data_IF_755314257169
#
_entry.id   IF_755314257169
#
_cell.length_a   1.000
_cell.length_b   1.000
_cell.length_c   1.000
_cell.angle_alpha   90.00
_cell.angle_beta   90.00
_cell.angle_gamma   90.00
#
_symmetry.space_group_name_H-M   'P 1'
#
loop_
_entity.id
_entity.type
_entity.pdbx_description
1 polymer ?
#
# COMPACT_ATOMS: atom_id res chain seq x y z
N UNK A 1 5.40 -4.16 -16.49
CA UNK A 1 4.07 -5.21 -16.49
C UNK A 1 4.23 -6.33 -15.51
N UNK A 2 4.72 -5.80 -14.38
CA UNK A 2 4.65 -7.02 -13.14
C UNK A 2 3.24 -6.65 -12.29
N UNK A 3 3.51 -5.48 -12.56
CA UNK A 3 1.96 -5.53 -11.57
C UNK A 3 0.50 -5.76 -12.35
N UNK A 4 0.31 -5.44 -13.19
CA UNK A 4 -0.60 -6.57 -14.19
C UNK A 4 -1.04 -8.09 -14.21
N UNK A 5 1.02 -8.32 -14.36
CA UNK A 5 0.72 -10.20 -14.01
C UNK A 5 0.51 -10.98 -13.04
N UNK A 6 1.27 -10.15 -11.84
CA UNK A 6 0.63 -10.51 -10.73
C UNK A 6 -0.90 -10.21 -10.36
N UNK A 7 -1.53 -9.38 -10.66
CA UNK A 7 -2.90 -9.22 -10.43
C UNK A 7 -3.62 -9.89 -11.48
N UNK A 8 -3.34 -10.28 -12.80
CA UNK A 8 -3.97 -11.57 -13.63
C UNK A 8 -3.86 -13.01 -13.08
N UNK A 9 -2.66 -13.23 -11.99
CA UNK A 9 -2.61 -14.63 -10.92
C UNK A 9 -3.67 -14.29 -9.69
N UNK A 10 -3.71 -12.91 -9.17
CA UNK A 10 -4.60 -13.05 -8.47
C UNK A 10 -6.26 -13.80 -8.99
N UNK A 11 -6.43 -12.72 -9.99
CA UNK A 11 -7.94 -13.28 -10.55
C UNK A 11 -7.96 -14.32 -10.97
N UNK A 12 -7.09 -15.23 -11.40
CA UNK A 12 -7.15 -16.60 -11.54
C UNK A 12 -8.05 -17.39 -10.15
N UNK A 13 -7.43 -17.28 -9.54
CA UNK A 13 -7.82 -17.53 -7.59
C UNK A 13 -9.06 -17.07 -7.65
N UNK A 14 -9.79 -16.09 -7.53
CA UNK A 14 -10.75 -15.80 -7.37
C UNK A 14 -12.29 -16.13 -8.49
N UNK A 15 -11.91 -15.58 -9.44
CA UNK A 15 -12.28 -16.39 -10.57
C UNK A 15 -12.69 -17.88 -10.59
N UNK A 16 -11.54 -18.84 -9.97
CA UNK A 16 -11.91 -20.33 -9.85
C UNK A 16 -13.11 -20.46 -9.86
N UNK A 17 -14.19 -21.64 -10.86
CA UNK A 17 -15.38 -22.37 -9.78
C UNK A 17 -15.92 -22.37 -8.80
N UNK A 18 -16.44 -22.00 -7.97
CA UNK A 18 -17.19 -22.17 -6.54
C UNK A 18 -16.28 -21.26 -5.96
N UNK A 19 -15.71 -20.63 -5.91
CA UNK A 19 -14.72 -19.57 -5.39
C UNK A 19 -15.70 -19.11 -4.26
N UNK A 20 -15.89 -18.78 -2.79
CA UNK A 20 -16.73 -18.96 -1.76
C UNK A 20 -16.28 -17.42 -0.96
N UNK A 21 -15.23 -17.20 -1.84
CA UNK A 21 -15.30 -15.51 -1.40
C UNK A 21 -15.37 -14.36 -2.15
N UNK A 22 -15.27 -13.45 -1.19
CA UNK A 22 -15.30 -12.16 -2.36
C UNK A 22 -16.78 -11.71 -3.13
N UNK A 23 -17.45 -12.42 -2.03
CA UNK A 23 -18.90 -12.47 -2.75
C UNK A 23 -19.75 -10.82 -3.21
N UNK A 24 -18.88 -9.69 -2.02
CA UNK A 24 -19.79 -8.39 -1.81
C UNK A 24 -19.01 -7.15 -2.26
N UNK A 25 -17.86 -7.10 -1.87
CA UNK A 25 -17.30 -5.58 -2.08
C UNK A 25 -16.34 -5.89 -3.40
N UNK A 26 -16.71 -6.55 -5.07
CA UNK A 26 -15.48 -6.69 -5.51
C UNK A 26 -15.04 -5.76 -5.73
N UNK A 27 -15.02 -3.86 -5.97
CA UNK A 27 -14.04 -3.18 -6.10
C UNK A 27 -13.34 -3.20 -5.28
N UNK A 28 -13.01 -3.76 -3.99
CA UNK A 28 -11.76 -4.04 -3.37
C UNK A 28 -10.63 -3.99 -4.27
N UNK A 29 -11.12 -5.84 -4.74
CA UNK A 29 -10.18 -6.22 -6.01
C UNK A 29 -9.71 -5.83 -6.99
N UNK A 30 -10.61 -5.64 -7.69
CA UNK A 30 -10.83 -5.28 -9.25
C UNK A 30 -10.40 -3.85 -9.42
N UNK A 31 -10.47 -2.95 -8.24
CA UNK A 31 -9.96 -1.36 -8.12
C UNK A 31 -9.44 -1.06 -7.31
N UNK A 32 -9.13 -1.37 -6.39
CA UNK A 32 -8.03 -1.01 -5.17
C UNK A 32 -6.85 -1.86 -5.49
N UNK A 33 -6.84 -2.72 -5.35
CA UNK A 33 -5.80 -4.19 -5.05
C UNK A 33 -4.70 -3.85 -6.28
N UNK A 34 -5.69 -3.58 -7.11
CA UNK A 34 -4.85 -3.34 -9.02
C UNK A 34 -4.07 -1.93 -8.83
N UNK A 35 -4.83 -0.85 -8.95
CA UNK A 35 -4.25 0.35 -8.31
C UNK A 35 -2.93 0.46 -7.37
N UNK A 36 -3.70 -0.77 -6.11
CA UNK A 36 -2.38 -0.59 -5.16
C UNK A 36 -0.91 -1.07 -5.66
N UNK A 37 -1.30 -1.86 -6.49
CA UNK A 37 -0.09 -2.75 -7.32
C UNK A 37 1.18 -2.26 -8.10
N UNK A 38 0.03 -1.05 -8.75
CA UNK A 38 0.55 -0.40 -9.67
C UNK A 38 1.61 0.83 -9.31
N UNK A 39 0.96 1.59 -8.34
CA UNK A 39 1.47 2.27 -7.02
C UNK A 39 2.69 1.77 -6.54
N UNK A 40 2.80 0.48 -6.22
CA UNK A 40 3.54 -0.09 -5.28
C UNK A 40 4.75 -1.15 -6.26
N UNK A 41 4.86 -0.91 -7.60
CA UNK A 41 5.48 -2.03 -8.57
C UNK A 41 6.72 -1.60 -8.63
N UNK A 42 7.50 -1.92 -7.34
CA UNK A 42 9.15 -2.09 -7.48
C UNK A 42 9.62 -3.56 -7.33
N UNK A 43 11.17 -3.82 -8.30
CA UNK A 43 11.63 -4.78 -7.52
C UNK A 43 11.62 -4.99 -5.99
N UNK A 44 11.74 -6.14 -5.95
CA UNK A 44 12.40 -6.87 -4.62
C UNK A 44 11.10 -7.02 -4.02
N UNK A 45 9.77 -5.96 -3.71
CA UNK A 45 8.18 -5.97 -3.24
C UNK A 45 7.54 -7.30 -3.09
N UNK A 46 7.28 -7.21 -1.97
CA UNK A 46 6.52 -8.37 -1.78
C UNK A 46 5.07 -7.88 -0.84
N UNK A 47 3.84 -8.37 -0.86
CA UNK A 47 2.37 -8.15 -1.03
C UNK A 47 2.29 -9.47 0.19
N UNK A 48 1.31 -8.62 1.05
CA UNK A 48 0.13 -9.40 2.00
C UNK A 48 -1.21 -9.20 1.47
N UNK A 49 -1.92 -10.23 0.93
CA UNK A 49 -3.46 -10.19 0.24
C UNK A 49 -3.95 -11.10 1.09
N UNK A 50 -5.33 -10.05 1.95
CA UNK A 50 -6.08 -11.02 2.35
C UNK A 50 -7.70 -11.24 1.71
N UNK A 51 -8.40 -12.23 1.41
CA UNK A 51 -9.67 -11.86 0.67
C UNK A 51 -10.17 -12.52 2.26
N UNK A 52 -11.47 -12.05 1.64
CA UNK A 52 -12.70 -11.94 2.56
C UNK A 52 -13.53 -12.48 2.03
N UNK A 53 -14.65 -12.86 2.50
CA UNK A 53 -16.26 -12.99 1.97
C UNK A 53 -16.80 -11.54 1.30
N UNK A 54 -16.71 -10.58 2.36
CA UNK A 54 -16.79 -9.34 2.52
C UNK A 54 -16.30 -8.41 1.35
N UNK A 55 -14.84 -8.32 1.29
CA UNK A 55 -14.04 -7.80 0.17
C UNK A 55 -12.13 -8.31 0.71
N UNK A 56 -11.46 -7.82 -0.05
CA UNK A 56 -10.26 -7.75 -0.07
C UNK A 56 -9.21 -6.96 0.62
N UNK A 57 -8.08 -6.91 0.86
CA UNK A 57 -7.02 -6.04 1.11
C UNK A 57 -5.50 -6.43 0.93
N UNK A 58 -5.17 -5.28 0.54
CA UNK A 58 -3.30 -5.74 0.11
C UNK A 58 -2.26 -4.80 0.82
N UNK A 59 -1.37 -4.66 1.41
CA UNK A 59 -0.07 -4.69 1.99
C UNK A 59 0.80 -4.51 1.28
N UNK A 60 1.85 -3.92 1.15
CA UNK A 60 3.12 -3.97 1.36
C UNK A 60 3.50 -4.20 2.74
N UNK A 61 4.51 -6.00 2.34
CA UNK A 61 5.39 -6.03 3.82
C UNK A 61 6.95 -5.37 3.30
N UNK A 62 7.13 -5.44 4.67
CA UNK A 62 8.53 -5.14 5.36
C UNK A 62 8.36 -3.35 5.69
N UNK A 63 7.58 -2.24 5.33
CA UNK A 63 7.97 -1.49 5.15
C UNK A 63 7.87 -1.19 6.68
N UNK A 64 6.43 -0.90 7.09
CA UNK A 64 5.97 -0.32 8.95
C UNK A 64 5.18 -1.39 9.85
N UNK A 65 5.09 -1.54 10.87
CA UNK A 65 3.78 -2.17 11.42
C UNK A 65 2.37 -1.54 11.26
N UNK A 66 2.50 -0.34 11.30
CA UNK A 66 1.09 0.23 10.73
C UNK A 66 0.45 -0.20 9.56
N UNK A 67 1.17 -0.17 8.26
CA UNK A 67 0.89 -0.49 7.15
C UNK A 67 0.53 -2.44 6.93
N UNK A 68 1.15 -2.84 8.00
CA UNK A 68 0.54 -4.42 8.11
C UNK A 68 -0.51 -4.57 9.59
N UNK A 69 -1.07 -3.52 10.24
CA UNK A 69 -2.30 -3.76 11.08
C UNK A 69 -3.54 -4.38 10.87
N UNK A 70 -3.67 -3.81 9.63
CA UNK A 70 -5.39 -4.23 9.62
C UNK A 70 -5.04 -5.52 8.68
N UNK A 71 -3.96 -6.12 8.49
CA UNK A 71 -3.85 -7.51 8.27
C UNK A 71 -3.90 -8.80 9.37
N UNK A 72 -2.87 -8.06 9.96
CA UNK A 72 -2.48 -8.95 11.55
C UNK A 72 -4.04 -8.88 12.15
N UNK A 73 -4.86 -7.31 12.64
CA UNK A 73 -6.30 -7.98 12.72
C UNK A 73 -6.90 -8.60 11.88
N UNK A 74 -7.01 -8.85 10.41
CA UNK A 74 -7.84 -8.99 10.09
C UNK A 74 -7.53 -10.86 9.89
N UNK A 75 -6.35 -11.33 10.45
CA UNK A 75 -5.33 -12.91 10.87
C UNK A 75 -6.54 -12.95 12.24
N UNK A 76 -6.35 -12.27 12.78
CA UNK A 76 -7.25 -12.07 14.57
C UNK A 76 -8.57 -12.44 14.45
N UNK A 77 -9.42 -11.95 13.74
CA UNK A 77 -11.04 -12.30 13.74
C UNK A 77 -10.85 -13.20 13.46
N UNK A 78 -11.84 -14.55 14.87
CA UNK A 78 -12.40 -16.05 14.51
C UNK A 78 -12.70 -16.25 13.59
N UNK A 79 -12.92 -16.15 12.27
CA UNK A 79 -13.49 -16.73 11.46
C UNK A 79 -12.55 -17.33 10.14
N UNK A 80 -11.54 -18.34 10.60
CA UNK A 80 -10.56 -18.72 9.57
C UNK A 80 -10.93 -19.33 8.19
N UNK A 81 -12.58 -19.90 8.76
CA UNK A 81 -12.83 -20.16 7.46
C UNK A 81 -13.66 -19.45 6.05
N UNK A 82 -13.68 -17.78 6.66
CA UNK A 82 -13.96 -17.21 6.23
C UNK A 82 -12.88 -15.87 5.43
N UNK A 83 -11.57 -16.77 5.21
CA UNK A 83 -10.49 -15.84 4.85
C UNK A 83 -9.66 -16.62 4.43
N UNK A 84 -8.98 -16.41 2.92
CA UNK A 84 -7.97 -16.86 2.65
C UNK A 84 -6.35 -15.82 2.56
N UNK A 85 -5.71 -15.87 3.41
CA UNK A 85 -4.18 -15.13 3.04
C UNK A 85 -3.56 -15.73 2.40
N UNK A 86 -2.55 -14.75 1.19
CA UNK A 86 -1.63 -15.09 0.48
C UNK A 86 -0.57 -14.07 0.49
N UNK A 87 0.47 -14.63 0.35
CA UNK A 87 1.96 -14.44 0.08
C UNK A 87 1.94 -14.06 -1.76
N UNK A 88 2.34 -12.88 -1.98
CA UNK A 88 2.42 -12.33 -3.16
C UNK A 88 3.96 -11.76 -3.61
N UNK A 89 4.51 -12.04 -4.50
CA UNK A 89 6.03 -11.78 -4.65
C UNK A 89 5.86 -11.35 -6.20
N UNK A 90 6.18 -10.18 -6.38
CA UNK A 90 6.37 -9.37 -7.28
C UNK A 90 6.85 -9.65 -8.18
N UNK A 91 8.60 -10.30 -7.82
CA UNK A 91 9.41 -10.70 -9.06
C UNK A 91 9.07 -11.99 -9.63
N UNK A 92 9.27 -13.03 -8.92
CA UNK A 92 8.90 -14.34 -8.85
C UNK A 92 7.33 -14.12 -10.01
N UNK A 93 6.17 -13.15 -9.73
CA UNK A 93 5.34 -13.23 -10.07
C UNK A 93 4.09 -14.35 -9.51
N UNK A 94 4.35 -14.98 -8.17
CA UNK A 94 3.73 -16.09 -7.76
C UNK A 94 2.88 -14.98 -6.73
N UNK A 95 1.86 -15.98 -6.45
CA UNK A 95 0.53 -15.67 -5.35
C UNK A 95 0.84 -17.17 -4.49
N UNK A 96 0.80 -16.95 -3.54
CA UNK A 96 1.03 -18.18 -2.43
C UNK A 96 0.45 -18.04 -1.27
N UNK A 97 -0.91 -19.45 -1.06
CA UNK A 97 -1.74 -19.34 0.05
C UNK A 97 -0.86 -20.02 1.31
N UNK A 98 -1.28 -19.45 2.68
CA UNK A 98 -0.06 -18.75 3.62
C UNK A 98 -1.28 -19.39 4.50
N UNK A 99 -0.28 -20.48 5.58
CA UNK A 99 -1.13 -20.24 6.53
C UNK A 99 -1.07 -19.09 7.82
N UNK A 100 -1.75 -19.06 8.54
CA UNK A 100 -1.84 -18.23 9.57
C UNK A 100 -0.73 -17.73 10.53
N UNK A 101 0.25 -18.93 10.96
CA UNK A 101 1.16 -18.83 11.36
C UNK A 101 2.37 -18.20 11.05
N UNK A 102 2.24 -18.67 9.75
CA UNK A 102 3.81 -17.94 8.56
C UNK A 102 2.82 -16.47 8.46
N UNK A 103 1.93 -16.65 8.28
CA UNK A 103 1.68 -15.03 7.76
C UNK A 103 1.99 -14.07 8.58
N UNK A 104 1.48 -14.28 10.16
CA UNK A 104 1.90 -13.32 11.29
C UNK A 104 3.29 -13.06 11.29
N UNK A 105 4.03 -14.28 11.42
CA UNK A 105 5.17 -14.21 11.31
C UNK A 105 5.79 -13.62 10.05
N UNK A 106 5.93 -13.41 9.08
CA UNK A 106 5.63 -12.55 7.54
C UNK A 106 5.41 -10.85 8.28
N UNK A 107 4.36 -10.52 8.82
CA UNK A 107 3.91 -9.30 8.93
C UNK A 107 4.66 -8.36 10.10
N UNK A 108 5.44 -9.06 10.87
CA UNK A 108 7.16 -8.70 11.75
C UNK A 108 8.16 -8.92 11.22
N UNK A 109 8.20 -9.01 9.57
CA UNK A 109 9.85 -8.92 9.01
C UNK A 109 9.30 -7.69 8.76
N UNK A 110 10.37 -6.72 9.01
CA UNK A 110 11.00 -5.46 8.57
C UNK A 110 11.74 -5.25 7.91
N UNK A 111 12.14 -4.65 6.71
CA UNK A 111 13.47 -4.02 6.09
C UNK A 111 13.95 -2.86 6.92
N UNK A 112 12.54 -1.89 7.13
CA UNK A 112 12.45 -0.36 7.65
C UNK A 112 12.03 -0.39 9.29
N UNK A 113 13.33 0.66 9.83
CA UNK A 113 13.29 0.79 11.52
C UNK A 113 12.79 2.18 11.44
N UNK A 114 12.08 2.44 12.38
CA UNK A 114 11.89 4.43 12.77
C UNK A 114 12.17 4.52 14.28
N UNK A 115 13.00 5.28 14.23
CA UNK A 115 13.65 5.02 15.45
C UNK A 115 13.61 7.16 15.87
N UNK A 116 12.71 7.47 16.65
CA UNK A 116 12.68 9.82 17.34
C UNK A 116 13.08 9.95 15.60
N UNK A 117 12.06 9.86 14.40
CA UNK A 117 12.29 10.33 13.21
C UNK A 117 13.16 9.84 12.61
N UNK A 118 13.93 9.11 13.12
CA UNK A 118 15.10 8.11 12.06
C UNK A 118 14.86 7.28 11.34
N UNK A 119 14.72 6.94 9.68
CA UNK A 119 14.78 5.79 9.33
C UNK A 119 15.92 5.15 9.02
N UNK A 120 15.89 3.92 9.30
CA UNK A 120 16.98 2.64 9.09
C UNK A 120 16.70 1.74 8.21
N UNK A 121 17.27 1.63 7.52
CA UNK A 121 17.13 0.44 6.31
C UNK A 121 18.07 -0.76 7.11
N UNK A 122 17.40 -1.99 7.02
CA UNK A 122 18.38 -3.55 7.30
C UNK A 122 19.82 -2.81 8.40
N UNK A 123 19.36 -1.81 9.09
CA UNK A 123 20.40 -1.26 10.28
C UNK A 123 21.23 0.34 9.60
N UNK A 124 21.12 0.13 8.60
CA UNK A 124 21.61 1.57 8.35
C UNK A 124 20.67 2.83 8.08
N UNK A 125 20.92 4.06 8.76
CA UNK A 125 20.23 5.40 8.37
C UNK A 125 20.20 5.56 7.00
N UNK A 126 18.91 5.92 6.78
CA UNK A 126 18.38 6.24 5.29
C UNK A 126 17.94 8.15 5.48
N UNK A 127 17.05 8.34 6.25
CA UNK A 127 17.07 9.47 6.42
C UNK A 127 16.55 9.83 7.45
N UNK A 128 15.95 11.16 7.93
CA UNK A 128 15.25 11.35 9.60
C UNK A 128 13.98 12.32 8.71
N UNK A 129 13.21 12.43 9.20
CA UNK A 129 11.69 13.14 9.00
C UNK A 129 11.39 13.93 10.22
N UNK A 130 10.96 14.98 9.20
CA UNK A 130 10.12 16.21 9.80
C UNK A 130 8.73 16.43 9.46
N UNK A 131 7.66 16.30 9.97
CA UNK A 131 6.29 16.46 10.10
C UNK A 131 5.30 17.72 10.63
N UNK A 132 5.08 18.07 8.98
CA UNK A 132 4.28 19.11 9.78
C UNK A 132 2.82 19.35 9.77
N UNK A 133 2.00 19.99 10.68
CA UNK A 133 0.32 19.80 9.72
C UNK A 133 -0.02 21.41 9.84
N UNK A 134 -1.00 21.59 8.71
CA UNK A 134 -1.84 22.61 8.63
C UNK A 134 -2.54 22.70 9.78
N UNK A 135 -2.91 24.01 10.07
CA UNK A 135 -3.76 23.97 11.21
C UNK A 135 -5.11 23.94 10.61
N UNK A 136 -6.37 23.68 11.40
CA UNK A 136 -7.42 23.86 10.78
C UNK A 136 -8.34 25.29 10.68
N UNK A 137 -8.54 25.25 9.13
CA UNK A 137 -8.83 26.66 8.77
C UNK A 137 -10.25 26.57 8.12
N UNK A 138 -11.58 27.63 8.19
CA UNK A 138 -12.34 27.89 7.84
C UNK A 138 -13.15 26.21 6.92
N UNK A 139 -13.30 25.34 8.12
CA UNK A 139 -13.94 23.84 7.59
C UNK A 139 -12.92 22.91 6.72
N UNK A 140 -11.62 23.14 6.65
CA UNK A 140 -10.54 22.55 6.10
C UNK A 140 -10.31 21.73 6.91
N UNK A 141 -9.95 20.09 7.06
CA UNK A 141 -9.33 19.23 7.85
C UNK A 141 -7.67 19.31 7.67
N UNK A 142 -7.33 19.17 8.25
CA UNK A 142 -5.56 19.41 8.69
C UNK A 142 -4.95 18.66 7.86
N UNK A 143 -3.98 18.86 7.10
CA UNK A 143 -3.57 18.21 6.06
C UNK A 143 -1.64 18.14 6.69
N UNK A 144 -0.56 16.71 6.61
CA UNK A 144 0.37 16.86 7.24
C UNK A 144 1.34 16.93 5.65
N UNK A 145 2.51 17.76 5.61
CA UNK A 145 3.78 17.62 5.06
C UNK A 145 5.08 16.78 5.44
N UNK A 146 5.40 16.12 4.85
CA UNK A 146 6.78 15.35 5.62
C UNK A 146 7.69 15.76 4.78
N UNK A 147 8.97 16.46 5.38
CA UNK A 147 10.47 16.29 4.68
C UNK A 147 11.22 14.82 5.44
N UNK A 148 12.04 14.62 3.85
CA UNK A 148 12.85 13.26 4.46
C UNK A 148 14.33 14.47 4.23
N UNK A 149 15.21 14.24 5.14
CA UNK A 149 16.61 15.05 5.27
C UNK A 149 17.46 13.60 5.19
N UNK A 150 18.42 13.60 4.27
CA UNK A 150 19.13 13.01 3.94
C UNK A 150 20.60 12.77 3.35
N UNK A 151 21.62 12.34 3.67
CA UNK A 151 23.07 12.29 2.65
C UNK A 151 23.03 11.75 1.92
N UNK A 152 22.25 10.88 1.54
CA UNK A 152 22.05 10.29 0.26
C UNK A 152 22.05 11.04 -1.10
N UNK A 153 22.11 10.68 -1.92
CA UNK A 153 21.92 11.31 -3.47
C UNK A 153 21.11 10.61 -4.01
N UNK A 154 20.43 8.81 -4.12
CA UNK A 154 19.81 8.48 -4.70
C UNK A 154 18.86 7.35 -3.93
N UNK A 155 17.86 7.40 -3.97
CA UNK A 155 16.93 6.27 -3.89
C UNK A 155 16.66 5.20 -4.77
N UNK A 156 16.70 3.73 -4.43
CA UNK A 156 15.91 2.68 -5.36
C UNK A 156 14.16 3.34 -5.00
N UNK A 157 13.95 2.74 -6.03
CA UNK A 157 11.84 2.81 -6.63
C UNK A 157 11.34 2.46 -5.00
N UNK A 158 11.56 1.01 -4.91
CA UNK A 158 11.16 0.41 -3.68
C UNK A 158 11.56 1.26 -2.53
N UNK A 159 12.69 1.65 -2.18
CA UNK A 159 12.47 2.92 -0.93
C UNK A 159 12.21 4.06 -1.02
N UNK A 160 11.88 4.86 -2.22
CA UNK A 160 11.12 5.84 -2.43
C UNK A 160 9.44 5.28 -1.77
N UNK A 161 9.02 4.39 -2.55
CA UNK A 161 7.57 4.15 -1.99
C UNK A 161 8.00 3.24 -0.56
N UNK A 162 8.62 2.84 -0.21
CA UNK A 162 8.45 2.56 1.69
C UNK A 162 8.43 4.17 2.33
N UNK A 163 9.52 5.29 1.78
CA UNK A 163 9.07 6.68 2.83
C UNK A 163 8.06 6.72 2.02
N UNK A 164 7.23 6.77 1.34
CA UNK A 164 5.95 7.56 1.20
C UNK A 164 5.13 6.72 1.96
N UNK A 165 5.09 6.11 1.99
CA UNK A 165 4.27 5.02 3.05
C UNK A 165 4.77 5.01 4.53
N UNK A 166 5.64 5.59 4.53
CA UNK A 166 6.17 5.88 6.51
C UNK A 166 5.79 7.36 6.45
N UNK A 167 6.24 8.02 5.48
CA UNK A 167 5.48 9.48 5.36
C UNK A 167 3.90 9.93 5.81
N UNK A 168 2.77 8.59 5.27
CA UNK A 168 1.65 8.73 6.06
C UNK A 168 1.51 8.24 7.53
N UNK A 169 2.56 7.31 7.65
CA UNK A 169 2.50 6.85 8.76
C UNK A 169 2.67 7.95 9.80
N UNK A 170 3.79 8.94 9.88
CA UNK A 170 4.08 10.08 10.62
C UNK A 170 3.08 11.36 10.72
N UNK A 171 2.06 11.44 9.80
CA UNK A 171 1.16 12.63 9.55
C UNK A 171 0.33 11.60 10.71
N UNK A 172 0.04 10.70 10.60
CA UNK A 172 -0.94 10.02 11.44
C UNK A 172 -0.29 10.14 12.59
N UNK A 173 0.67 9.67 12.93
CA UNK A 173 1.36 9.85 14.66
C UNK A 173 1.23 11.56 15.16
N UNK A 174 1.53 12.03 13.99
CA UNK A 174 1.53 13.68 14.42
C UNK A 174 0.18 14.39 14.76
N UNK A 175 -0.71 13.42 13.93
CA UNK A 175 -2.21 14.30 13.81
C UNK A 175 -3.30 13.30 14.50
N UNK A 176 -2.59 12.37 15.50
CA UNK A 176 -3.47 11.14 15.64
C UNK A 176 -4.99 11.45 15.56
N UNK A 177 -4.69 10.92 14.02
CA UNK A 177 -6.05 10.84 13.00
C UNK A 177 -5.54 10.11 11.95
N UNK A 178 -6.49 9.10 11.52
CA UNK A 178 -6.65 8.06 10.14
C UNK A 178 -6.72 8.54 9.05
N UNK A 179 -7.91 10.15 9.49
CA UNK A 179 -8.25 10.70 8.09
C UNK A 179 -7.44 12.18 7.98
N UNK A 180 -6.51 12.34 8.71
CA UNK A 180 -5.30 13.90 8.17
C UNK A 180 -4.61 12.89 7.00
N UNK A 181 -4.83 13.73 6.08
CA UNK A 181 -4.11 13.41 4.27
C UNK A 181 -2.96 13.90 4.59
N UNK A 182 -2.08 13.28 4.07
CA UNK A 182 -0.54 13.44 3.91
C UNK A 182 -0.82 14.37 2.39
N UNK A 183 -0.51 15.44 2.34
CA UNK A 183 -0.62 16.70 0.98
C UNK A 183 0.78 16.50 -0.05
N UNK A 184 1.93 16.59 0.62
CA UNK A 184 3.05 16.66 0.34
C UNK A 184 4.00 15.74 0.91
N UNK A 185 4.77 15.15 -0.19
CA UNK A 185 5.84 15.03 0.68
C UNK A 185 7.65 15.02 -0.09
N UNK A 186 8.35 15.44 0.68
CA UNK A 186 9.57 16.01 0.26
C UNK A 186 10.74 15.41 0.57
N UNK A 187 11.70 14.75 0.07
CA UNK A 187 13.01 14.57 0.36
C UNK A 187 13.96 15.34 -0.74
N UNK A 188 15.01 16.12 0.39
CA UNK A 188 15.67 16.94 0.06
C UNK A 188 15.00 18.55 -0.77
N UNK A 189 14.30 18.28 -0.72
CA UNK A 189 13.48 19.50 -1.41
C UNK A 189 12.61 19.43 -2.33
N UNK A 190 12.81 18.11 -3.11
CA UNK A 190 12.13 17.78 -4.14
C UNK A 190 11.13 16.76 -3.61
N UNK A 191 9.66 17.03 -4.64
CA UNK A 191 8.44 16.01 -4.29
C UNK A 191 8.98 14.71 -4.43
N UNK A 192 8.82 13.66 -3.81
CA UNK A 192 9.11 12.24 -4.12
C UNK A 192 8.12 11.66 -5.25
N UNK A 193 6.81 12.56 -5.52
CA UNK A 193 5.93 11.54 -6.87
C UNK A 193 6.81 12.17 -8.13
N UNK A 194 7.70 13.42 -7.87
CA UNK A 194 8.99 13.76 -8.91
C UNK A 194 9.70 12.64 -9.47
N UNK A 195 10.30 12.44 -8.27
CA UNK A 195 11.40 11.18 -7.97
C UNK A 195 10.89 9.94 -8.56
N UNK A 196 9.94 9.67 -8.51
CA UNK A 196 9.18 8.75 -8.64
C UNK A 196 9.00 8.32 -10.19
N UNK A 197 8.51 9.31 -10.79
CA UNK A 197 8.17 9.70 -12.19
C UNK A 197 9.59 9.54 -12.87
N UNK A 198 10.67 10.39 -12.42
CA UNK A 198 12.01 10.60 -13.03
C UNK A 198 12.61 9.07 -12.91
N UNK A 199 12.17 8.31 -12.04
CA UNK A 199 13.08 7.21 -11.39
C UNK A 199 13.06 6.55 -12.95
N UNK A 200 14.28 5.66 -13.45
CA UNK A 200 14.50 4.59 -14.92
C UNK A 200 13.72 3.59 -14.35
N UNK A 201 13.49 3.18 -13.43
CA UNK A 201 12.87 2.03 -12.84
C UNK A 201 11.44 1.87 -13.15
N UNK A 202 10.95 3.19 -13.21
CA UNK A 202 9.41 3.51 -13.42
C UNK A 202 8.71 2.50 -14.60
N UNK A 203 7.77 1.69 -14.71
CA UNK A 203 6.88 1.22 -15.80
C UNK A 203 5.66 2.35 -15.96
N UNK A 204 6.48 3.43 -17.00
CA UNK A 204 5.39 3.78 -17.70
C UNK A 204 4.03 3.36 -17.98
N UNK A 205 3.14 3.00 -16.88
CA UNK A 205 1.64 2.90 -17.45
C UNK A 205 1.17 3.93 -18.45
N UNK A 206 0.54 3.42 -19.56
CA UNK A 206 -0.68 4.11 -19.75
C UNK A 206 -1.43 5.18 -18.94
N UNK A 207 -1.93 6.55 -19.36
CA UNK A 207 -3.14 7.25 -18.47
C UNK A 207 -3.80 6.01 -17.94
N UNK A 208 -4.71 5.83 -17.55
CA UNK A 208 -6.15 5.28 -17.29
C UNK A 208 -7.09 6.28 -18.09
N UNK A 209 -7.94 5.71 -19.21
CA UNK A 209 -8.65 6.61 -19.82
C UNK A 209 -9.65 7.71 -18.81
N UNK A 210 -9.56 8.84 -19.04
CA UNK A 210 -10.34 9.93 -17.90
C UNK A 210 -11.64 8.85 -17.46
N UNK A 211 -11.56 8.88 -16.10
CA UNK A 211 -12.57 8.43 -15.56
C UNK A 211 -14.42 9.03 -16.35
N UNK A 212 -14.71 8.18 -17.37
CA UNK A 212 -15.86 8.54 -18.05
C UNK A 212 -16.73 7.17 -18.22
N UNK A 213 -17.91 7.36 -17.48
CA UNK A 213 -19.30 6.39 -17.47
C UNK A 213 -19.22 5.75 -16.85
N UNK A 214 -18.04 4.81 -16.13
CA UNK A 214 -18.39 3.78 -15.21
C UNK A 214 -18.50 4.07 -13.87
N UNK A 215 -18.57 4.97 -12.99
CA UNK A 215 -18.75 5.26 -11.67
C UNK A 215 -20.17 5.83 -12.00
N UNK A 216 -21.05 5.90 -12.76
CA UNK A 216 -22.06 6.58 -13.06
C UNK A 216 -22.90 5.10 -13.07
N UNK A 217 -22.58 3.97 -14.34
CA UNK A 217 -23.07 2.66 -14.05
C UNK A 217 -23.39 2.30 -12.97
N UNK A 218 -22.29 2.10 -11.88
CA UNK A 218 -22.32 1.54 -10.40
C UNK A 218 -23.04 2.29 -9.34
N UNK A 219 -23.47 3.38 -9.93
CA UNK A 219 -24.33 4.15 -8.77
C UNK A 219 -26.02 3.86 -9.61
N UNK A 220 -26.10 3.66 -10.82
CA UNK A 220 -27.77 3.12 -11.06
C UNK A 220 -28.11 1.88 -10.77
N UNK A 221 -26.64 0.75 -10.51
CA UNK A 221 -27.41 -0.58 -10.54
C UNK A 221 -27.38 -0.68 -8.98
N UNK A 222 -27.53 0.62 -7.98
CA UNK A 222 -27.41 0.79 -6.51
C UNK A 222 -28.87 0.95 -6.07
N UNK A 223 -29.39 1.68 -7.29
CA UNK A 223 -31.03 2.59 -7.50
C UNK A 223 -31.97 1.66 -7.78
N UNK A 224 -31.71 0.82 -8.89
CA UNK A 224 -32.29 -0.15 -9.18
C UNK A 224 -32.76 -1.62 -7.99
#
# INVERSE_FOLDING_TARGET
MHAEKLFENMKAIVERDGYPLLTSYKVDFYVHDLEYLRQNDAPGVKFMWIVRESGSYLCRLGVAPRVNAEVDYAIDIHDANRREVYLLDRDAGTVKLLDDATAKRRLKEFDYKVERCTISRRGEPIAVADTRLTTWTNGKPPTGTVHFHTGQLTFSLETLYALRSLAVCFVIEASHSLFTATEKIYIEGTDINELIAAHPERVSIPAAPPRAKAQQASLELLAA
#
